data_IF_399834978772
#
_entry.id   IF_399834978772
#
_cell.length_a   1.000
_cell.length_b   1.000
_cell.length_c   1.000
_cell.angle_alpha   90.00
_cell.angle_beta   90.00
_cell.angle_gamma   90.00
#
_symmetry.space_group_name_H-M   'P 1'
#
loop_
_entity.id
_entity.type
_entity.pdbx_description
1 polymer ?
#
# COMPACT_ATOMS: atom_id res chain seq x y z
N UNK A 1 -2.59 -8.16 6.47
CA UNK A 1 -2.88 -8.10 5.14
C UNK A 1 -4.18 -9.40 4.46
N UNK A 2 -4.89 -8.85 3.83
CA UNK A 2 -5.64 -10.27 3.40
C UNK A 2 -4.45 -11.31 2.54
N UNK A 3 -5.53 -12.29 2.77
CA UNK A 3 -4.63 -13.62 1.74
C UNK A 3 -4.91 -13.18 0.56
N UNK A 4 -5.59 -12.51 -0.28
CA UNK A 4 -5.99 -12.73 -1.66
C UNK A 4 -4.96 -11.11 -2.14
N UNK A 5 -4.38 -10.13 -1.27
CA UNK A 5 -3.72 -9.35 -1.50
C UNK A 5 -2.06 -10.05 -1.42
N UNK A 6 -2.11 -10.87 -0.17
CA UNK A 6 -0.47 -11.94 -0.68
C UNK A 6 -0.87 -12.50 -1.84
N UNK A 7 -1.45 -13.13 -2.24
CA UNK A 7 -1.49 -14.33 -3.45
C UNK A 7 -1.17 -13.21 -4.60
N UNK A 8 -1.97 -11.85 -4.84
CA UNK A 8 -1.59 -10.94 -6.09
C UNK A 8 -0.46 -10.49 -6.01
N UNK A 9 0.47 -10.06 -5.02
CA UNK A 9 1.89 -9.76 -4.67
C UNK A 9 2.63 -10.97 -5.70
N UNK A 10 2.41 -12.43 -4.76
CA UNK A 10 3.26 -13.59 -5.39
C UNK A 10 3.83 -13.66 -7.28
N UNK A 11 2.26 -13.56 -6.95
CA UNK A 11 1.57 -13.40 -8.67
C UNK A 11 2.21 -12.29 -9.54
N UNK A 12 2.12 -11.13 -9.03
CA UNK A 12 2.65 -10.04 -10.13
C UNK A 12 4.15 -9.55 -9.74
N UNK A 13 4.50 -9.60 -8.50
CA UNK A 13 6.08 -9.96 -8.77
C UNK A 13 7.22 -11.33 -8.91
N UNK A 14 6.07 -11.90 -9.27
CA UNK A 14 6.95 -13.25 -9.59
C UNK A 14 7.83 -14.45 -8.13
N UNK A 15 7.39 -14.23 -7.46
CA UNK A 15 7.93 -14.61 -5.95
C UNK A 15 7.33 -16.14 -5.42
N UNK A 16 7.02 -16.57 -6.63
CA UNK A 16 6.22 -18.08 -6.22
C UNK A 16 7.03 -19.16 -6.24
N UNK A 17 8.46 -18.90 -6.83
CA UNK A 17 9.46 -20.25 -6.51
C UNK A 17 10.30 -19.74 -5.78
N UNK A 18 10.62 -18.26 -4.60
CA UNK A 18 11.47 -18.11 -3.82
C UNK A 18 11.40 -19.15 -2.37
N UNK A 19 11.87 -19.47 -1.57
CA UNK A 19 11.80 -20.41 -0.61
C UNK A 19 10.65 -19.55 0.65
N UNK A 20 9.81 -19.83 1.56
CA UNK A 20 8.77 -19.42 2.37
C UNK A 20 9.62 -18.39 2.90
N UNK A 21 10.79 -18.12 3.42
CA UNK A 21 11.26 -16.78 4.35
C UNK A 21 11.43 -15.67 3.30
N UNK A 22 12.20 -16.09 2.24
CA UNK A 22 12.83 -15.29 1.29
C UNK A 22 11.26 -14.38 1.01
N UNK A 23 10.17 -15.08 0.29
CA UNK A 23 8.87 -14.79 0.41
C UNK A 23 8.03 -14.18 0.95
N UNK A 24 7.88 -14.70 1.93
CA UNK A 24 7.23 -13.61 3.09
C UNK A 24 8.28 -12.15 3.06
N UNK A 25 9.44 -12.36 3.79
CA UNK A 25 10.43 -11.07 3.64
C UNK A 25 9.80 -10.02 2.18
N UNK A 26 9.69 -10.70 0.97
CA UNK A 26 9.62 -9.73 0.38
C UNK A 26 8.31 -9.43 0.03
N UNK A 27 7.38 -9.83 0.50
CA UNK A 27 5.85 -9.72 0.12
C UNK A 27 5.93 -8.54 1.74
N UNK A 28 6.52 -8.76 2.24
CA UNK A 28 6.11 -7.67 3.31
C UNK A 28 7.26 -5.99 3.02
N UNK A 29 8.09 -6.44 2.30
CA UNK A 29 8.90 -5.33 1.77
C UNK A 29 7.67 -4.69 0.63
N UNK A 30 7.23 -5.43 -0.24
CA UNK A 30 6.27 -4.77 -1.19
C UNK A 30 5.33 -4.29 -0.85
N UNK A 31 4.49 -4.98 0.55
CA UNK A 31 3.10 -4.14 1.05
C UNK A 31 3.33 -3.09 1.83
N UNK A 32 5.07 -3.12 2.25
CA UNK A 32 5.29 -1.64 2.48
C UNK A 32 5.47 -0.68 2.23
N UNK A 33 6.19 -0.52 0.77
CA UNK A 33 6.47 0.47 -0.46
C UNK A 33 5.34 0.74 -0.69
N UNK A 34 3.57 -0.33 -1.46
CA UNK A 34 2.44 0.17 -1.32
C UNK A 34 2.18 0.98 -0.72
N UNK A 35 1.97 0.86 0.75
CA UNK A 35 1.35 1.30 2.00
C UNK A 35 1.74 2.63 1.51
N UNK A 36 3.24 2.92 1.79
CA UNK A 36 4.01 4.39 1.65
C UNK A 36 3.21 5.11 0.43
N UNK A 37 3.24 4.53 -0.66
CA UNK A 37 3.17 5.08 -1.90
C UNK A 37 1.40 5.84 -1.52
N UNK A 38 0.74 4.65 -1.37
CA UNK A 38 -0.67 5.29 -1.16
C UNK A 38 -0.92 5.99 -0.31
N UNK A 39 -0.40 6.26 1.30
CA UNK A 39 -0.42 7.42 1.95
C UNK A 39 -0.15 8.26 1.02
N UNK A 40 1.34 8.68 0.19
CA UNK A 40 1.31 9.98 -0.51
C UNK A 40 0.34 10.68 -1.18
N UNK A 41 0.11 9.78 -2.31
CA UNK A 41 -1.32 10.14 -3.00
C UNK A 41 -2.46 10.51 -2.42
N UNK A 42 -2.68 9.71 -1.60
CA UNK A 42 -3.86 9.62 -0.66
C UNK A 42 -4.04 11.36 0.39
N UNK A 43 -3.06 11.57 0.75
CA UNK A 43 -2.57 12.44 1.62
C UNK A 43 -2.88 13.83 0.51
N UNK A 44 -2.15 13.63 -0.81
CA UNK A 44 -2.36 14.82 -2.02
C UNK A 44 -3.61 15.18 -2.31
N UNK A 45 -4.89 13.92 -2.12
CA UNK A 45 -6.18 14.07 -2.66
C UNK A 45 -6.84 14.76 -1.30
N UNK A 46 -6.17 14.99 -0.02
CA UNK A 46 -6.98 15.39 0.93
C UNK A 46 -7.22 16.73 0.89
N UNK A 47 -8.58 17.24 1.42
CA UNK A 47 -8.38 18.63 1.72
C UNK A 47 -8.11 18.98 3.44
N UNK A 48 -8.38 20.10 3.77
CA UNK A 48 -7.79 20.68 5.10
C UNK A 48 -8.49 19.54 5.98
N UNK A 49 -9.97 19.65 5.97
CA UNK A 49 -10.70 18.87 7.14
C UNK A 49 -10.17 17.16 7.07
N UNK A 50 -10.03 16.89 6.16
CA UNK A 50 -9.71 15.26 6.12
C UNK A 50 -8.11 15.32 6.43
N UNK A 51 -7.05 16.69 6.21
CA UNK A 51 -5.79 16.46 6.76
C UNK A 51 -5.57 16.04 8.34
N UNK A 52 -6.76 17.18 8.88
CA UNK A 52 -6.72 17.32 10.27
C UNK A 52 -7.25 15.76 10.97
N UNK A 53 -8.16 15.32 10.25
CA UNK A 53 -8.35 13.74 10.63
C UNK A 53 -7.88 12.75 10.59
N UNK A 54 -6.68 13.07 9.30
CA UNK A 54 -5.81 12.06 9.27
C UNK A 54 -4.75 12.35 10.39
N UNK A 55 -3.83 13.68 10.68
CA UNK A 55 -3.09 13.64 12.16
C UNK A 55 -3.37 13.12 13.33
N UNK A 56 -4.50 13.20 13.39
CA UNK A 56 -5.70 12.48 14.65
C UNK A 56 -4.91 10.83 14.40
N UNK A 57 -5.99 10.57 13.21
CA UNK A 57 -5.88 9.09 13.33
C UNK A 57 -4.07 8.29 13.39
N UNK A 58 -3.49 9.59 12.71
CA UNK A 58 -2.51 8.55 12.42
C UNK A 58 -1.33 8.81 13.87
N UNK A 59 -1.69 9.73 14.55
CA UNK A 59 -1.36 10.18 16.03
C UNK A 59 -1.99 8.77 17.26
N UNK A 60 -3.05 8.61 16.91
CA UNK A 60 -4.07 7.16 17.69
C UNK A 60 -3.57 5.63 17.35
N UNK A 61 -3.16 5.90 15.73
CA UNK A 61 -2.79 4.67 14.98
C UNK A 61 -1.73 3.70 15.78
N UNK A 62 -0.15 4.44 15.74
CA UNK A 62 1.00 3.91 16.30
C UNK A 62 1.73 3.28 15.44
N UNK A 63 1.51 1.46 15.41
CA UNK A 63 2.03 0.66 14.33
C UNK A 63 0.72 -0.20 13.84
N UNK A 64 -0.13 0.80 13.93
CA UNK A 64 -1.94 -0.24 13.22
C UNK A 64 -1.83 0.42 11.92
N UNK A 65 -1.29 -0.25 10.74
CA UNK A 65 -1.50 0.31 9.33
C UNK A 65 -2.89 0.24 9.09
N UNK A 66 -4.07 -0.94 9.50
CA UNK A 66 -5.26 -1.48 9.26
C UNK A 66 -6.05 -0.11 9.60
N UNK A 67 -5.67 0.76 10.75
CA UNK A 67 -6.70 2.14 11.14
C UNK A 67 -6.08 2.64 10.51
N UNK A 68 -5.50 3.24 9.55
CA UNK A 68 -4.73 4.30 8.79
C UNK A 68 -5.54 3.85 7.86
N UNK A 69 -5.26 2.69 6.47
CA UNK A 69 -5.86 2.11 5.45
C UNK A 69 -7.41 2.53 5.67
N UNK A 70 -8.22 2.23 6.66
CA UNK A 70 -9.49 1.68 6.66
C UNK A 70 -10.24 3.66 6.72
N UNK A 71 -8.77 4.50 7.09
CA UNK A 71 -9.49 5.94 7.39
C UNK A 71 -9.04 6.40 6.28
N UNK A 72 -8.29 6.06 5.24
CA UNK A 72 -8.00 6.76 3.83
C UNK A 72 -9.37 6.03 3.50
N UNK A 73 -9.69 4.57 3.04
CA UNK A 73 -10.44 4.61 2.24
C UNK A 73 -12.14 4.88 2.66
N UNK A 74 -12.30 5.62 3.86
CA UNK A 74 -13.32 5.75 4.20
C UNK A 74 -13.78 7.34 3.86
N UNK A 75 -12.37 8.15 3.42
CA UNK A 75 -12.16 10.05 3.70
C UNK A 75 -11.43 10.25 2.24
N UNK A 76 -10.86 9.41 1.48
CA UNK A 76 -10.52 10.15 0.23
C UNK A 76 -11.10 9.04 -1.31
N UNK A 77 -11.97 10.02 -1.77
CA UNK A 77 -12.31 9.59 -2.87
C UNK A 77 -11.34 9.01 -3.78
N UNK A 78 -11.62 7.78 -4.54
CA UNK A 78 -10.94 7.23 -5.01
C UNK A 78 -9.93 6.71 -4.74
N UNK A 79 -9.60 6.56 -3.29
CA UNK A 79 -8.65 5.47 -2.39
C UNK A 79 -8.68 4.25 -3.12
N UNK A 80 -9.65 3.51 -4.38
CA UNK A 80 -9.39 2.09 -4.18
C UNK A 80 -8.88 2.29 -5.91
N UNK A 81 -9.19 3.52 -6.42
CA UNK A 81 -8.05 3.18 -7.75
C UNK A 81 -6.43 4.20 -7.89
N UNK A 82 -6.49 4.81 -6.09
CA UNK A 82 -5.20 5.19 -6.21
C UNK A 82 -4.51 3.89 -5.44
N UNK A 83 -4.88 2.68 -5.09
CA UNK A 83 -4.23 1.54 -4.38
C UNK A 83 -4.08 0.82 -5.93
N UNK A 84 -5.00 0.83 -6.88
CA UNK A 84 -4.67 0.09 -7.99
C UNK A 84 -4.14 0.61 -8.76
N UNK A 85 -3.49 1.85 -8.97
CA UNK A 85 -2.58 2.62 -9.84
C UNK A 85 -1.05 2.11 -9.21
N UNK A 86 -0.89 2.89 -7.89
CA UNK A 86 0.22 2.54 -7.23
C UNK A 86 0.58 1.12 -7.34
N UNK A 87 0.01 0.14 -7.31
CA UNK A 87 0.42 -1.31 -7.22
C UNK A 87 0.88 -1.42 -8.76
N UNK A 88 0.03 -1.13 -9.85
CA UNK A 88 0.63 -0.95 -11.43
C UNK A 88 2.42 -0.45 -11.16
N UNK A 89 2.16 0.65 -10.90
CA UNK A 89 3.44 1.72 -10.96
C UNK A 89 4.34 0.99 -10.27
N UNK A 90 4.40 0.51 -8.93
CA UNK A 90 5.50 -0.50 -8.50
C UNK A 90 5.89 -1.82 -9.12
N UNK A 91 4.67 -2.29 -9.55
CA UNK A 91 5.15 -3.32 -10.54
C UNK A 91 6.18 -2.96 -12.35
N UNK A 92 5.62 -2.00 -12.58
CA UNK A 92 6.42 -1.32 -13.58
C UNK A 92 7.91 -1.13 -13.61
N UNK A 93 7.97 -0.49 -12.05
CA UNK A 93 9.46 -0.16 -11.52
C UNK A 93 10.21 -1.10 -11.29
N UNK A 94 9.70 -2.65 -11.04
CA UNK A 94 10.45 -3.75 -10.84
C UNK A 94 10.71 -4.30 -11.90
N UNK A 95 9.57 -3.97 -13.31
CA UNK A 95 10.12 -5.22 -14.53
C UNK A 95 10.66 -4.33 -15.54
N UNK A 96 10.93 -2.61 -15.23
CA UNK A 96 11.91 -2.09 -16.14
C UNK A 96 12.22 -0.87 -16.14
N UNK A 97 12.65 -0.08 -14.69
CA UNK A 97 13.04 1.32 -14.69
C UNK A 97 14.75 1.05 -14.77
N UNK A 98 15.20 -0.23 -14.97
CA UNK A 98 17.04 -0.40 -14.25
C UNK A 98 17.39 -1.49 -15.75
N UNK A 99 17.00 -1.54 -16.66
CA UNK A 99 16.93 -2.50 -17.84
C UNK A 99 17.34 -1.08 -19.21
#
# INVERSE_FOLDING_TARGET
MDENFKKKIIEDFGLGSMDSREQERMIEKVGNLLFESVVERAVDAMDESAMNDFEETVGSAGSDYQKVISFLKSRVTGFDTIVSEEMFRLKRATSGIFT
#
